data_IF_242523265558
#
_entry.id   IF_242523265558
#
_cell.length_a   1.000
_cell.length_b   1.000
_cell.length_c   1.000
_cell.angle_alpha   90.00
_cell.angle_beta   90.00
_cell.angle_gamma   90.00
#
_symmetry.space_group_name_H-M   'P 1'
#
loop_
_entity.id
_entity.type
_entity.pdbx_description
1 polymer ?
#
# COMPACT_ATOMS: atom_id res chain seq x y z
N UNK A 1 -31.08 -31.86 -9.02
CA UNK A 1 -29.89 -32.56 -9.38
C UNK A 1 -28.59 -31.46 -9.27
N UNK A 2 -28.55 -31.39 -8.01
CA UNK A 2 -27.30 -30.10 -7.10
C UNK A 2 -26.26 -30.18 -8.46
N UNK A 3 -25.58 -29.10 -8.72
CA UNK A 3 -24.59 -28.63 -7.91
C UNK A 3 -24.27 -26.81 -7.48
N UNK A 4 -23.92 -26.73 -6.46
CA UNK A 4 -23.73 -25.24 -5.76
C UNK A 4 -22.73 -24.23 -6.97
N UNK A 5 -22.54 -23.02 -6.24
CA UNK A 5 -21.81 -22.12 -6.99
C UNK A 5 -20.59 -22.45 -6.35
N UNK A 6 -19.13 -22.11 -6.68
CA UNK A 6 -17.58 -22.39 -6.70
C UNK A 6 -17.08 -20.71 -5.95
N UNK A 7 -17.46 -20.59 -4.42
CA UNK A 7 -17.08 -19.39 -3.78
C UNK A 7 -15.65 -20.25 -2.90
N UNK A 8 -14.31 -19.26 -2.75
CA UNK A 8 -13.89 -19.55 -1.53
C UNK A 8 -12.61 -19.87 -1.68
N UNK A 9 -11.45 -19.27 -2.54
CA UNK A 9 -10.13 -19.68 -2.71
C UNK A 9 -9.22 -18.62 -2.95
N UNK A 10 -9.29 -17.83 -1.63
CA UNK A 10 -8.24 -16.75 -1.57
C UNK A 10 -8.60 -16.04 -0.25
N UNK A 11 -8.91 -16.53 1.03
CA UNK A 11 -9.42 -15.98 1.65
C UNK A 11 -8.27 -15.23 2.96
N UNK A 12 -7.32 -15.31 2.50
CA UNK A 12 -6.08 -14.91 3.59
C UNK A 12 -4.75 -14.21 3.02
N UNK A 13 -4.99 -13.15 2.12
CA UNK A 13 -4.21 -12.67 1.61
C UNK A 13 -4.76 -10.83 2.25
N UNK A 14 -4.25 -10.52 3.25
CA UNK A 14 -4.33 -9.04 3.61
C UNK A 14 -4.73 -8.17 3.01
N UNK A 15 -3.96 -7.89 1.58
CA UNK A 15 -4.16 -6.79 0.79
C UNK A 15 -5.23 -6.96 -1.02
N UNK A 16 -6.02 -8.32 -0.49
CA UNK A 16 -6.64 -8.61 -1.74
C UNK A 16 -7.91 -7.64 -1.56
N UNK A 17 -7.63 -6.82 -3.26
CA UNK A 17 -8.94 -5.88 -3.47
C UNK A 17 -8.04 -4.42 -2.99
N UNK A 18 -7.10 -4.55 -2.26
CA UNK A 18 -6.30 -2.76 -2.11
C UNK A 18 -5.43 -2.69 -3.72
N UNK A 19 -5.56 -1.44 -4.11
CA UNK A 19 -5.17 -0.74 -4.30
C UNK A 19 -4.02 -0.06 -4.40
N UNK A 20 -2.79 0.15 -5.03
CA UNK A 20 -1.40 0.68 -4.40
C UNK A 20 -1.70 2.36 -3.94
N UNK A 21 -3.12 3.10 -4.61
CA UNK A 21 -3.69 4.26 -4.63
C UNK A 21 -3.74 4.29 -2.74
N UNK A 22 -4.91 3.36 -2.57
CA UNK A 22 -5.05 3.12 -1.06
C UNK A 22 -4.81 2.72 0.17
N UNK A 23 -3.71 2.01 -0.28
CA UNK A 23 -2.13 1.48 -0.01
C UNK A 23 -1.16 3.14 0.55
N UNK A 24 -1.24 3.74 -0.21
CA UNK A 24 -0.50 5.11 -0.35
C UNK A 24 -1.15 5.66 0.63
N UNK A 25 -2.12 5.99 0.16
CA UNK A 25 -3.05 7.02 1.09
C UNK A 25 -3.43 6.65 3.02
N UNK A 26 -3.31 5.40 2.94
CA UNK A 26 -3.50 5.13 4.30
C UNK A 26 -2.06 4.85 5.04
N UNK A 27 -1.08 4.95 4.14
CA UNK A 27 0.27 5.28 4.76
C UNK A 27 0.35 6.09 5.30
N UNK A 28 0.01 7.40 4.04
CA UNK A 28 0.43 8.81 4.64
C UNK A 28 -0.84 9.49 5.55
N UNK A 29 -2.08 9.13 6.03
CA UNK A 29 -2.96 9.08 6.67
C UNK A 29 -2.57 9.00 7.83
N UNK A 30 -1.43 7.41 7.85
CA UNK A 30 -1.22 6.93 9.10
C UNK A 30 0.04 7.59 9.69
N UNK A 31 1.22 7.95 9.18
CA UNK A 31 2.60 8.63 9.42
C UNK A 31 3.17 9.74 9.05
N UNK A 32 2.17 10.46 7.69
CA UNK A 32 2.46 11.35 7.12
C UNK A 32 3.63 11.17 6.04
N UNK A 33 4.01 11.90 5.36
CA UNK A 33 5.10 12.53 4.29
C UNK A 33 6.49 12.25 4.46
N UNK A 34 6.68 12.85 5.89
CA UNK A 34 7.94 13.23 6.66
C UNK A 34 8.26 11.99 6.87
N UNK A 35 7.78 10.99 7.77
CA UNK A 35 7.83 10.08 8.58
C UNK A 35 8.00 8.82 7.41
N UNK A 36 7.34 8.88 6.21
CA UNK A 36 7.28 7.98 5.42
C UNK A 36 8.55 8.09 4.18
N UNK A 37 9.18 9.55 4.73
CA UNK A 37 10.67 9.48 3.69
C UNK A 37 11.85 9.57 4.79
N UNK A 38 11.22 9.11 5.81
CA UNK A 38 12.37 8.36 6.88
C UNK A 38 12.72 6.81 6.87
N UNK A 39 10.96 6.14 6.62
CA UNK A 39 10.48 4.61 6.80
C UNK A 39 11.06 4.23 5.72
N UNK A 40 10.52 5.10 4.31
CA UNK A 40 11.65 4.54 2.64
C UNK A 40 11.87 6.16 2.15
N UNK A 41 13.65 5.84 2.08
CA UNK A 41 14.31 6.86 1.99
C UNK A 41 14.36 6.37 0.15
N UNK A 42 13.27 7.71 -0.08
CA UNK A 42 12.80 7.53 -1.81
C UNK A 42 12.90 9.57 -1.58
N UNK A 43 13.25 9.92 -2.81
CA UNK A 43 13.33 11.31 -3.06
C UNK A 43 11.83 11.52 -3.33
N UNK A 44 11.06 10.78 -3.82
CA UNK A 44 9.63 10.91 -3.86
C UNK A 44 8.62 11.38 -2.87
N UNK A 45 9.08 11.05 -1.50
CA UNK A 45 8.58 11.24 0.00
C UNK A 45 8.94 12.56 0.20
N UNK A 46 9.90 13.00 -0.16
CA UNK A 46 11.17 14.38 0.82
C UNK A 46 10.47 15.62 -0.13
N UNK A 47 10.54 15.39 -1.59
CA UNK A 47 10.88 16.55 -2.59
C UNK A 47 9.42 17.56 -2.97
N UNK A 48 8.50 16.45 -3.23
CA UNK A 48 6.74 16.73 -3.41
C UNK A 48 6.21 15.72 -3.18
N UNK A 49 6.01 15.62 -2.20
CA UNK A 49 5.03 14.20 -1.49
C UNK A 49 3.44 14.94 -1.90
N UNK A 50 3.32 14.19 -2.96
CA UNK A 50 1.71 13.55 -3.42
C UNK A 50 1.33 12.14 -3.64
N UNK A 51 0.33 11.72 -3.52
CA UNK A 51 -0.25 10.51 -4.01
C UNK A 51 -0.21 10.75 -5.76
N UNK A 52 -0.09 11.49 -6.00
CA UNK A 52 -0.30 11.18 -7.73
C UNK A 52 1.25 11.09 -8.14
N UNK A 53 2.34 11.66 -7.31
CA UNK A 53 3.61 11.42 -7.83
C UNK A 53 4.37 10.19 -7.70
N UNK A 54 3.93 9.19 -5.90
CA UNK A 54 4.39 8.55 -5.43
C UNK A 54 3.52 7.64 -6.62
N UNK A 55 2.71 7.88 -6.90
CA UNK A 55 1.75 6.28 -7.88
C UNK A 55 3.16 6.65 -9.16
N UNK A 56 3.05 7.77 -9.74
CA UNK A 56 3.72 7.84 -11.13
C UNK A 56 4.71 7.26 -10.84
N UNK A 57 5.67 7.48 -9.55
CA UNK A 57 7.24 6.88 -9.05
C UNK A 57 7.22 5.06 -8.98
N UNK A 58 6.39 4.97 -8.23
CA UNK A 58 6.04 3.20 -7.55
C UNK A 58 5.41 2.47 -8.85
N UNK A 59 4.91 3.22 -9.90
CA UNK A 59 4.79 2.43 -11.15
C UNK A 59 6.32 2.19 -12.11
N UNK A 60 6.97 3.10 -12.03
CA UNK A 60 8.44 2.89 -12.67
C UNK A 60 9.35 2.64 -11.74
N UNK A 61 9.11 1.98 -10.66
CA UNK A 61 10.36 1.64 -9.44
C UNK A 61 9.26 0.61 -8.76
N UNK A 62 9.89 -0.56 -9.12
CA UNK A 62 9.19 -2.00 -8.67
C UNK A 62 9.47 -2.14 -7.04
N UNK A 63 11.21 -2.29 -7.08
CA UNK A 63 11.56 -2.36 -5.88
C UNK A 63 11.05 -1.25 -4.27
N UNK A 64 10.85 0.08 -4.82
CA UNK A 64 10.07 0.91 -3.96
C UNK A 64 8.60 0.81 -3.70
N UNK A 65 8.07 -0.24 -4.44
CA UNK A 65 7.08 -0.19 -4.74
C UNK A 65 5.94 -1.58 -3.46
N UNK A 66 7.45 -1.86 -3.77
CA UNK A 66 7.60 -3.68 -2.78
C UNK A 66 7.83 -3.02 -0.93
N UNK A 67 8.79 -1.97 -0.88
CA UNK A 67 9.20 -1.73 0.30
C UNK A 67 7.58 -0.81 0.92
N UNK A 68 6.89 -0.12 0.17
CA UNK A 68 5.30 0.35 0.60
C UNK A 68 4.59 -0.65 0.65
N UNK A 69 4.64 -1.44 -0.13
CA UNK A 69 3.64 -2.43 0.54
C UNK A 69 3.61 -3.50 1.93
N UNK A 70 5.39 -3.80 1.76
CA UNK A 70 5.62 -4.25 3.28
C UNK A 70 5.27 -3.53 4.02
N UNK A 71 6.00 -1.99 3.96
CA UNK A 71 5.59 -1.30 5.03
C UNK A 71 4.20 -1.32 5.75
N UNK A 72 3.33 -1.07 4.31
CA UNK A 72 1.53 -1.58 5.33
C UNK A 72 1.23 -2.20 5.59
N UNK A 73 1.89 -3.98 5.25
CA UNK A 73 1.51 -5.13 5.93
C UNK A 73 2.22 -5.13 7.30
N UNK A 74 3.22 -4.70 7.48
CA UNK A 74 3.47 -3.94 9.03
C UNK A 74 2.99 -2.84 9.82
N UNK A 75 2.71 -2.13 9.32
CA UNK A 75 1.52 -1.11 10.11
C UNK A 75 0.55 -2.15 10.06
N UNK A 76 0.43 -1.50 11.56
CA UNK A 76 -1.23 -1.68 12.75
C UNK A 76 -2.40 -0.73 11.97
N UNK A 77 -2.87 -0.47 11.23
CA UNK A 77 -3.75 -0.06 11.05
C UNK A 77 -5.23 -0.90 12.26
N UNK A 78 -5.31 0.10 13.36
CA UNK A 78 -6.23 -0.34 14.40
C UNK A 78 -7.33 -0.50 13.65
N UNK A 79 -8.30 -0.90 13.75
CA UNK A 79 -9.50 -2.08 13.82
C UNK A 79 -10.04 -1.50 15.16
N UNK A 80 -10.92 -0.15 15.48
CA UNK A 80 -11.84 0.17 16.89
C UNK A 80 -12.44 -1.14 17.21
#
# INVERSE_FOLDING_TARGET
MSDQPKDNQQKNNPLHGLSLEQIVTALEEHYGWEQLGQLINIRCFQSDPSIKSSLKFLRKTPWARTKVEELYLKTRFQTL
#
